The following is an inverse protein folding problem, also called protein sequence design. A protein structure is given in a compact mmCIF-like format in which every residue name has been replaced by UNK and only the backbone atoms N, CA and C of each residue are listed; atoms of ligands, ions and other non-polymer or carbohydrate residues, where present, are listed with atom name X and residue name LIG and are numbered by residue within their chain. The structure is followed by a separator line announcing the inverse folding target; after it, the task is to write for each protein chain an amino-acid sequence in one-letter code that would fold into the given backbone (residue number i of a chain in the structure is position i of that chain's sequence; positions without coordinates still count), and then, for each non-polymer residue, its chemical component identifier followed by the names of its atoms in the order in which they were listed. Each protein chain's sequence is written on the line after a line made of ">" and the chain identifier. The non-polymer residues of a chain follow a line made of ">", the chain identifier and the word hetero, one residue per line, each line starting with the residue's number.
data_IF_560529901646
#
_entry.id   IF_560529901646
#
_cell.length_a   1.000
_cell.length_b   1.000
_cell.length_c   1.000
_cell.angle_alpha   90.00
_cell.angle_beta   90.00
_cell.angle_gamma   90.00
#
_symmetry.space_group_name_H-M   'P 1'
#
loop_
_entity.id
_entity.type
_entity.pdbx_description
1 polymer ?
#
# COMPACT_ATOMS: atom_id res chain seq x y z
N UNK A 1 26.71 -35.59 53.66
CA UNK A 1 26.87 -35.48 52.23
C UNK A 1 26.23 -34.56 51.49
N UNK A 2 26.60 -33.31 51.13
CA UNK A 2 25.13 -32.38 50.76
C UNK A 2 24.98 -32.28 48.94
N UNK A 3 23.87 -32.88 48.55
CA UNK A 3 23.86 -32.72 47.10
C UNK A 3 23.05 -31.03 46.86
N UNK A 4 23.78 -29.91 46.61
CA UNK A 4 23.20 -28.74 45.83
C UNK A 4 22.72 -29.34 44.62
N UNK A 5 21.80 -29.32 44.80
CA UNK A 5 20.26 -29.44 43.33
C UNK A 5 20.99 -27.70 43.02
N UNK A 6 21.53 -27.90 42.02
CA UNK A 6 20.96 -26.65 41.33
C UNK A 6 19.87 -26.74 40.31
N UNK A 7 18.66 -25.84 40.03
CA UNK A 7 17.82 -25.88 39.64
C UNK A 7 18.41 -24.98 38.46
N UNK A 8 18.60 -25.43 37.50
CA UNK A 8 18.70 -24.63 36.51
C UNK A 8 17.22 -23.88 35.88
N UNK A 9 17.30 -22.96 35.73
CA UNK A 9 16.17 -22.46 34.84
C UNK A 9 16.45 -22.18 33.56
N UNK A 10 15.54 -23.48 32.71
CA UNK A 10 15.49 -23.31 31.51
C UNK A 10 14.44 -21.82 31.28
N UNK A 11 15.48 -20.83 30.39
CA UNK A 11 14.49 -20.03 29.79
C UNK A 11 13.72 -20.11 28.50
N UNK A 12 12.39 -20.92 28.27
CA UNK A 12 12.06 -21.43 27.32
C UNK A 12 11.78 -19.24 26.45
N UNK A 13 12.74 -19.59 25.54
CA UNK A 13 12.36 -18.73 24.68
C UNK A 13 11.44 -19.27 23.80
N UNK A 14 10.31 -18.81 23.87
CA UNK A 14 9.22 -19.29 23.40
C UNK A 14 9.60 -18.46 21.81
N UNK A 15 9.73 -19.49 20.34
CA UNK A 15 10.04 -19.38 19.44
C UNK A 15 8.57 -18.99 19.01
N UNK A 16 8.34 -17.80 18.95
CA UNK A 16 7.19 -16.97 18.23
C UNK A 16 7.46 -17.50 16.82
N UNK A 17 6.61 -17.70 15.44
CA UNK A 17 6.55 -18.19 14.77
C UNK A 17 7.25 -16.71 13.51
N UNK A 18 8.48 -17.34 13.50
CA UNK A 18 9.46 -16.04 12.80
C UNK A 18 8.22 -15.69 11.29
N UNK A 19 7.93 -15.00 11.47
CA UNK A 19 6.46 -14.30 9.96
C UNK A 19 6.51 -12.56 10.01
N UNK A 20 7.05 -12.16 10.85
CA UNK A 20 7.21 -10.67 11.24
C UNK A 20 8.05 -9.78 11.83
N UNK A 21 9.45 -9.15 12.14
CA UNK A 21 9.96 -8.53 12.62
C UNK A 21 9.04 -7.71 14.41
N UNK A 22 9.48 -7.95 15.25
CA UNK A 22 8.47 -7.18 16.30
C UNK A 22 8.05 -5.48 15.76
N UNK A 23 8.46 -5.08 14.85
CA UNK A 23 7.96 -3.67 13.93
C UNK A 23 7.31 -3.94 13.60
N UNK A 24 7.17 -5.01 12.72
CA UNK A 24 6.74 -5.13 11.37
C UNK A 24 4.79 -5.80 12.11
N UNK A 25 5.08 -6.91 13.28
CA UNK A 25 4.12 -6.81 13.88
C UNK A 25 3.19 -5.85 14.51
N UNK A 26 3.96 -5.04 15.39
CA UNK A 26 3.63 -4.21 15.97
C UNK A 26 2.38 -2.90 14.97
N UNK A 27 3.38 -2.68 13.89
CA UNK A 27 2.74 -2.03 12.51
C UNK A 27 1.72 -2.62 11.91
N UNK A 28 1.69 -3.68 11.91
CA UNK A 28 0.44 -4.62 11.19
C UNK A 28 -1.06 -4.24 12.36
N UNK A 29 -0.71 -4.69 13.86
CA UNK A 29 -1.61 -4.27 14.10
C UNK A 29 -2.01 -3.02 14.73
N UNK A 30 -1.40 -1.81 14.51
CA UNK A 30 -1.41 -0.22 14.62
C UNK A 30 -1.38 0.06 16.20
N UNK A 31 -0.40 -1.05 17.03
CA UNK A 31 -0.16 -0.98 18.37
C UNK A 31 0.94 0.14 18.61
N UNK A 32 0.84 1.47 18.52
CA UNK A 32 1.39 2.58 18.19
C UNK A 32 2.53 2.40 19.39
N UNK A 33 2.07 1.96 20.62
CA UNK A 33 3.00 2.42 21.82
C UNK A 33 4.24 1.15 21.74
N UNK A 34 3.60 0.11 21.14
CA UNK A 34 5.00 -0.88 21.02
C UNK A 34 5.49 -0.46 19.59
N UNK A 35 5.29 -0.04 18.81
CA UNK A 35 5.98 0.37 17.62
C UNK A 35 7.19 1.74 18.26
N UNK A 36 5.99 2.79 19.51
CA UNK A 36 7.03 3.84 19.72
C UNK A 36 8.31 3.23 20.94
N UNK A 37 8.18 2.20 21.61
CA UNK A 37 8.78 1.67 22.16
C UNK A 37 10.15 0.70 21.44
N UNK A 38 9.68 0.16 20.06
CA UNK A 38 10.52 -0.65 19.59
C UNK A 38 11.58 0.27 19.30
N UNK A 39 10.97 1.24 18.08
CA UNK A 39 11.73 2.51 17.84
C UNK A 39 12.66 3.02 18.38
N UNK A 40 12.16 3.84 19.95
CA UNK A 40 13.26 4.10 20.88
C UNK A 40 14.27 3.04 21.54
N UNK A 41 13.90 2.06 20.84
CA UNK A 41 15.00 0.62 21.36
C UNK A 41 16.13 0.34 19.81
N UNK A 42 16.37 1.49 18.89
CA UNK A 42 16.41 1.33 17.68
C UNK A 42 16.03 0.61 17.04
N UNK A 43 14.90 -0.13 16.57
CA UNK A 43 14.74 -0.67 15.38
C UNK A 43 15.00 -0.03 14.25
N UNK A 44 15.24 -0.90 12.97
CA UNK A 44 15.62 -0.09 12.17
C UNK A 44 14.36 0.21 10.96
N UNK A 45 13.96 1.02 10.63
CA UNK A 45 12.72 1.67 9.76
C UNK A 45 13.11 0.95 8.46
N UNK A 46 14.15 0.47 8.08
CA UNK A 46 14.45 0.14 6.58
C UNK A 46 14.48 -1.42 6.10
N UNK A 47 14.66 -2.32 7.71
CA UNK A 47 14.21 -3.25 7.86
C UNK A 47 13.18 -3.92 6.80
N UNK A 48 13.31 -5.12 6.07
CA UNK A 48 12.10 -6.05 5.81
C UNK A 48 11.93 -6.91 6.09
N UNK A 49 10.64 -7.17 6.75
CA UNK A 49 10.21 -8.74 6.97
C UNK A 49 10.61 -9.78 6.43
N UNK A 50 10.40 -11.44 6.44
CA UNK A 50 10.77 -12.47 5.50
C UNK A 50 9.47 -12.34 4.15
N UNK A 51 8.84 -11.81 4.25
CA UNK A 51 7.99 -10.98 2.93
C UNK A 51 8.68 -10.36 2.27
N UNK A 52 9.52 -9.69 2.96
CA UNK A 52 9.94 -8.23 1.89
C UNK A 52 9.56 -7.17 2.14
N UNK A 53 8.54 -7.11 2.63
CA UNK A 53 7.57 -5.76 3.30
C UNK A 53 8.44 -4.89 4.43
N UNK A 54 8.42 -3.57 3.91
CA UNK A 54 9.01 -2.58 5.06
C UNK A 54 7.43 -2.46 5.99
N UNK A 55 8.03 -2.14 7.85
CA UNK A 55 7.16 -1.83 8.05
C UNK A 55 6.15 -0.63 7.88
N UNK A 56 6.68 0.04 7.43
CA UNK A 56 6.00 1.34 7.05
C UNK A 56 4.76 1.15 5.96
N UNK A 57 5.02 0.15 4.90
CA UNK A 57 4.18 -0.53 3.80
C UNK A 57 3.06 -0.98 4.41
N UNK A 58 3.33 -2.16 5.27
CA UNK A 58 2.71 -3.04 6.23
C UNK A 58 1.67 -1.62 7.10
N UNK A 59 1.88 -0.76 7.81
CA UNK A 59 0.88 -0.36 8.18
C UNK A 59 0.16 0.56 7.72
N UNK A 60 0.56 1.21 5.94
CA UNK A 60 0.05 1.61 5.12
C UNK A 60 -1.57 0.73 4.66
N UNK A 61 -0.71 -0.28 4.41
CA UNK A 61 -2.08 -1.21 3.76
C UNK A 61 -2.86 -1.66 4.93
N UNK A 62 -2.45 -1.44 6.19
CA UNK A 62 -3.23 -1.91 7.31
C UNK A 62 -4.26 -0.78 7.56
N UNK A 63 -3.70 0.65 7.14
CA UNK A 63 -4.61 1.65 7.04
C UNK A 63 -4.42 2.17 8.76
N UNK A 64 -3.30 1.93 9.35
CA UNK A 64 -2.94 2.97 10.58
C UNK A 64 -2.33 4.09 10.55
N UNK A 65 -2.67 5.25 10.18
CA UNK A 65 -2.73 6.96 9.85
C UNK A 65 -1.49 6.88 10.93
N UNK A 66 -2.09 6.87 12.28
CA UNK A 66 -1.13 6.77 13.41
C UNK A 66 0.61 6.67 13.32
N UNK A 67 -0.26 5.29 13.12
CA UNK A 67 1.54 4.34 12.65
C UNK A 67 2.58 4.97 11.89
N UNK A 68 1.75 4.96 10.56
CA UNK A 68 2.30 5.64 9.96
C UNK A 68 3.14 7.22 9.86
N UNK A 69 2.09 8.33 10.64
CA UNK A 69 2.51 9.44 10.64
C UNK A 69 3.73 9.52 11.57
N UNK A 70 4.02 8.50 12.64
CA UNK A 70 5.10 8.13 13.52
C UNK A 70 6.30 7.70 12.98
N UNK A 71 6.08 7.09 11.95
CA UNK A 71 7.36 6.08 11.31
C UNK A 71 8.13 7.31 10.57
N UNK A 72 7.50 7.93 9.62
CA UNK A 72 7.30 9.72 9.01
C UNK A 72 8.09 10.22 9.66
N UNK A 73 7.90 11.05 10.89
CA UNK A 73 8.03 11.89 11.50
C UNK A 73 9.59 11.06 12.83
N UNK A 74 9.88 10.16 12.48
CA UNK A 74 11.49 9.29 12.87
C UNK A 74 11.91 9.21 12.03
N UNK A 75 11.94 9.74 10.48
CA UNK A 75 12.45 9.55 9.51
C UNK A 75 12.69 8.35 8.31
N UNK A 76 11.77 7.39 8.61
CA UNK A 76 11.28 6.52 7.50
C UNK A 76 11.34 7.28 6.18
N UNK A 77 11.71 6.36 5.46
CA UNK A 77 12.11 6.98 3.73
C UNK A 77 10.50 6.40 3.34
N UNK A 78 10.18 7.44 2.62
CA UNK A 78 8.74 7.51 2.02
C UNK A 78 8.41 6.89 1.11
N UNK A 79 9.88 6.87 0.24
CA UNK A 79 9.90 6.38 -1.00
C UNK A 79 10.53 4.36 -0.77
N UNK A 80 10.69 4.20 0.08
CA UNK A 80 11.22 2.82 0.82
C UNK A 80 10.12 1.86 -0.04
N UNK A 81 10.49 0.84 -0.83
CA UNK A 81 9.69 -0.38 -1.51
C UNK A 81 10.44 -1.99 -1.10
N UNK A 82 9.09 -2.38 -1.32
CA UNK A 82 9.07 -3.72 -1.04
C UNK A 82 9.47 -4.62 -2.11
N UNK A 83 9.87 -5.98 -2.14
CA UNK A 83 10.24 -6.64 -3.34
C UNK A 83 9.83 -6.48 -4.51
N UNK A 84 8.41 -6.25 -5.06
CA UNK A 84 7.59 -5.76 -5.72
C UNK A 84 7.62 -4.45 -6.38
N UNK A 85 8.80 -3.23 -5.44
CA UNK A 85 8.79 -2.14 -6.10
C UNK A 85 7.97 -1.18 -5.57
N UNK A 86 6.77 -1.88 -5.21
CA UNK A 86 6.13 -1.05 -4.38
C UNK A 86 6.07 -0.49 -3.28
N UNK A 87 5.79 1.51 -3.06
CA UNK A 87 5.72 1.98 -2.15
C UNK A 87 4.06 1.94 -1.11
N UNK A 88 4.52 2.34 -0.17
CA UNK A 88 3.24 3.09 1.24
C UNK A 88 2.02 3.42 0.73
N UNK A 89 2.45 4.27 -0.30
CA UNK A 89 1.39 5.08 -1.30
C UNK A 89 0.34 3.96 -2.41
N UNK A 90 1.39 3.30 -2.53
CA UNK A 90 0.75 2.01 -3.28
C UNK A 90 0.23 0.73 -2.53
N UNK A 91 0.12 0.96 -1.72
CA UNK A 91 -0.42 -0.18 -0.35
C UNK A 91 -1.52 0.23 -0.15
N UNK A 92 -1.37 1.53 0.45
CA UNK A 92 -2.58 2.41 1.21
C UNK A 92 -3.84 3.07 0.21
N UNK A 93 -3.41 2.97 -1.24
CA UNK A 93 -4.42 3.43 -2.33
C UNK A 93 -5.08 2.11 -2.58
N UNK A 94 -4.50 0.75 -2.99
CA UNK A 94 -4.85 -0.80 -2.85
C UNK A 94 -5.72 -0.96 -1.80
N UNK A 95 -5.49 -0.65 -0.58
CA UNK A 95 -6.19 -0.90 0.09
C UNK A 95 -7.61 0.25 0.94
N UNK A 96 -7.84 1.00 -0.18
CA UNK A 96 -8.39 2.52 0.20
C UNK A 96 -8.54 3.08 1.56
N UNK A 97 -7.44 3.16 1.95
CA UNK A 97 -7.06 3.68 3.50
C UNK A 97 -7.27 5.11 3.17
N UNK A 98 -7.83 6.33 2.87
CA UNK A 98 -7.58 7.93 2.46
C UNK A 98 -7.00 8.43 3.37
N UNK A 99 -7.21 8.13 4.36
CA UNK A 99 -6.13 9.18 6.17
C UNK A 99 -4.57 8.68 5.19
N UNK A 100 -4.34 7.54 5.28
CA UNK A 100 -3.09 7.60 4.72
C UNK A 100 -2.72 7.84 3.78
N UNK A 101 -3.24 8.27 2.23
CA UNK A 101 -3.18 8.17 1.13
C UNK A 101 -3.30 9.52 1.32
N UNK A 102 -3.95 10.51 1.88
CA UNK A 102 -3.43 11.70 2.53
C UNK A 102 -2.40 12.26 3.14
N UNK A 103 -2.16 11.58 3.79
CA UNK A 103 -0.88 12.15 4.75
C UNK A 103 0.51 11.92 3.97
N UNK A 104 0.46 10.53 3.32
CA UNK A 104 1.60 10.23 2.50
C UNK A 104 1.59 11.23 1.21
N UNK A 105 0.88 11.84 0.60
CA UNK A 105 1.10 12.95 -0.34
C UNK A 105 1.44 14.36 0.50
N UNK A 106 0.61 14.43 1.64
CA UNK A 106 1.24 15.69 2.17
C UNK A 106 2.78 16.01 2.41
N UNK A 107 2.59 14.52 3.06
CA UNK A 107 4.11 14.04 3.45
C UNK A 107 5.35 13.82 2.24
N UNK A 108 4.84 14.34 0.65
CA UNK A 108 5.33 14.45 -0.61
C UNK A 108 5.80 12.91 -1.30
N UNK A 109 5.09 12.42 -1.05
CA UNK A 109 5.01 10.84 -1.91
C UNK A 109 4.82 10.66 -3.17
N UNK A 110 5.18 10.36 -4.28
CA UNK A 110 5.17 10.70 -5.55
C UNK A 110 3.64 9.70 -6.44
N UNK A 111 2.43 10.79 -6.55
CA UNK A 111 1.63 10.35 -6.61
C UNK A 111 1.28 9.62 -8.17
N UNK A 112 2.52 10.02 -8.55
CA UNK A 112 2.78 8.92 -10.07
C UNK A 112 3.81 8.06 -10.34
N UNK A 113 3.68 7.58 -9.18
CA UNK A 113 5.18 6.20 -8.82
C UNK A 113 5.05 5.24 -9.93
N UNK A 114 5.47 4.50 -10.96
CA UNK A 114 5.34 3.33 -11.17
C UNK A 114 6.98 2.61 -11.74
N UNK A 115 7.97 3.05 -10.79
CA UNK A 115 8.87 2.02 -10.36
C UNK A 115 8.78 0.36 -9.56
N UNK A 116 7.95 -0.06 -10.07
CA UNK A 116 7.30 -0.99 -9.59
C UNK A 116 7.50 -2.06 -10.63
N UNK A 117 7.51 -3.68 -10.51
CA UNK A 117 7.29 -4.63 -11.39
C UNK A 117 6.13 -4.44 -12.67
N UNK A 118 5.15 -4.63 -11.91
CA UNK A 118 4.29 -4.13 -12.85
C UNK A 118 3.69 -2.74 -13.30
N UNK A 119 4.74 -2.00 -13.18
CA UNK A 119 4.27 -0.57 -13.83
C UNK A 119 3.40 0.58 -13.17
N UNK A 120 2.68 -0.13 -12.13
CA UNK A 120 1.21 0.85 -11.96
C UNK A 120 1.16 1.58 -11.16
N UNK A 121 0.51 2.58 -11.24
CA UNK A 121 0.47 4.11 -10.29
C UNK A 121 -0.23 3.42 -8.98
N UNK A 122 -0.06 4.14 -8.07
CA UNK A 122 -1.21 3.94 -7.39
C UNK A 122 -3.01 4.64 -7.38
N UNK A 123 -2.86 5.03 -8.67
CA UNK A 123 -4.32 5.30 -9.17
C UNK A 123 -4.74 3.15 -9.71
N UNK A 124 -4.25 3.21 -9.94
CA UNK A 124 -4.52 2.04 -10.91
C UNK A 124 -4.79 1.02 -10.12
N UNK A 125 -3.96 0.40 -8.35
CA UNK A 125 -4.22 -0.12 -7.49
C UNK A 125 -6.10 0.47 -6.91
N UNK A 126 -6.02 1.75 -6.30
CA UNK A 126 -7.05 2.44 -6.08
C UNK A 126 -8.27 1.56 -7.21
N UNK A 127 -7.93 2.13 -8.31
CA UNK A 127 -9.19 2.07 -9.62
C UNK A 127 -9.52 0.23 -9.55
N UNK A 128 -8.92 -0.30 -9.13
CA UNK A 128 -8.48 -1.90 -9.56
C UNK A 128 -9.32 -2.75 -8.60
N UNK A 129 -9.92 -2.12 -7.38
CA UNK A 129 -10.33 -1.99 -6.05
C UNK A 129 -11.68 -1.20 -5.35
N UNK A 130 -11.65 0.10 -6.57
CA UNK A 130 -13.10 0.21 -6.88
C UNK A 130 -13.23 1.33 -5.46
N UNK A 131 -11.86 1.78 -5.36
CA UNK A 131 -11.98 2.56 -3.73
C UNK A 131 -12.13 4.40 -4.64
N UNK A 132 -13.54 4.64 -4.51
CA UNK A 132 -13.73 6.07 -5.66
C UNK A 132 -13.17 7.46 -4.46
N UNK A 133 -13.47 7.48 -3.33
CA UNK A 133 -12.81 8.62 -2.53
C UNK A 133 -11.13 8.40 -2.62
N UNK A 134 -10.03 7.47 -2.68
CA UNK A 134 -9.07 7.45 -2.62
C UNK A 134 -8.82 8.09 -4.53
N UNK A 135 -9.39 7.50 -5.75
CA UNK A 135 -9.65 7.90 -7.02
C UNK A 135 -9.44 9.51 -7.03
N UNK A 136 -10.66 9.45 -6.35
CA UNK A 136 -11.20 11.28 -6.29
C UNK A 136 -9.97 11.94 -5.72
N UNK A 137 -9.16 11.35 -4.53
CA UNK A 137 -8.46 12.28 -3.92
C UNK A 137 -6.92 12.41 -4.68
N UNK A 138 -7.05 11.32 -5.15
CA UNK A 138 -5.10 10.90 -6.29
C UNK A 138 -5.56 11.99 -7.33
N UNK A 139 -6.85 12.20 -8.22
CA UNK A 139 -7.04 13.22 -8.68
C UNK A 139 -6.66 14.42 -8.98
N UNK A 140 -7.00 14.58 -7.37
CA UNK A 140 -6.83 16.37 -7.16
C UNK A 140 -5.69 16.39 -6.74
N UNK A 141 -5.08 15.26 -6.11
CA UNK A 141 -3.01 15.52 -6.32
C UNK A 141 -2.49 14.95 -7.30
N UNK A 142 -3.02 14.86 -8.76
CA UNK A 142 -2.43 15.07 -9.99
C UNK A 142 -1.82 13.77 -10.62
N UNK A 143 -2.51 12.98 -9.95
CA UNK A 143 -2.36 11.26 -10.48
C UNK A 143 -2.87 11.24 -11.96
N UNK A 144 -2.12 10.80 -12.78
CA UNK A 144 -1.99 10.89 -14.55
C UNK A 144 -3.29 9.81 -14.52
N UNK A 145 -4.19 10.10 -15.22
CA UNK A 145 -5.27 9.47 -15.34
C UNK A 145 -5.15 8.52 -16.56
N UNK A 146 -4.43 8.52 -18.04
CA UNK A 146 -4.28 7.77 -18.43
C UNK A 146 -2.86 7.21 -18.44
N UNK A 147 -2.52 6.84 -17.51
CA UNK A 147 -1.24 6.36 -16.94
C UNK A 147 -1.24 4.82 -17.49
N UNK A 148 -0.40 3.74 -18.02
CA UNK A 148 -0.97 2.72 -18.90
C UNK A 148 0.26 1.47 -17.97
N UNK A 149 -0.38 0.92 -17.06
CA UNK A 149 0.90 -0.42 -16.83
C UNK A 149 1.24 -0.62 -17.35
N UNK A 150 2.20 -1.94 -17.18
CA UNK A 150 2.99 -3.22 -18.12
C UNK A 150 2.52 -3.70 -19.46
N UNK A 151 1.00 -3.50 -19.26
CA UNK A 151 0.42 -4.42 -20.45
C UNK A 151 -0.11 -3.33 -21.31
N UNK A 152 -0.38 -2.40 -20.59
CA UNK A 152 -0.57 -1.23 -21.26
C UNK A 152 -2.30 -0.78 -21.09
N UNK A 153 -2.61 -1.11 -19.81
CA UNK A 153 -3.70 -0.87 -18.92
C UNK A 153 -4.11 0.30 -18.31
N UNK A 154 -4.95 1.01 -18.89
CA UNK A 154 -5.43 2.29 -17.67
C UNK A 154 -6.16 2.27 -16.58
N UNK A 155 -6.01 2.90 -15.61
CA UNK A 155 -7.15 2.64 -14.23
C UNK A 155 -8.47 2.31 -14.27
N UNK A 156 -8.90 3.13 -15.53
CA UNK A 156 -10.49 2.99 -16.33
C UNK A 156 -10.28 1.45 -16.49
N UNK A 157 -9.84 1.15 -16.87
CA UNK A 157 -10.01 -0.12 -17.56
C UNK A 157 -9.73 -1.62 -16.57
N UNK A 158 -8.73 -0.89 -15.52
CA UNK A 158 -8.85 -1.97 -14.10
C UNK A 158 -10.09 -1.96 -13.51
N UNK A 159 -11.18 -0.48 -13.01
CA UNK A 159 -12.46 -0.21 -12.46
C UNK A 159 -13.19 -1.09 -13.57
N UNK A 160 -13.18 -1.14 -14.99
CA UNK A 160 -14.92 -1.48 -15.74
C UNK A 160 -14.08 -3.04 -15.85
N UNK A 161 -12.73 -3.87 -15.34
CA UNK A 161 -12.77 -5.23 -15.81
C UNK A 161 -13.16 -5.77 -14.31
N UNK A 162 -13.19 -5.25 -13.11
CA UNK A 162 -13.72 -5.19 -11.93
C UNK A 162 -15.29 -4.75 -11.26
N UNK A 163 -15.90 -4.27 -12.55
CA UNK A 163 -17.32 -3.59 -12.36
C UNK A 163 -17.17 -2.47 -11.47
N UNK A 164 -16.26 -1.96 -11.05
CA UNK A 164 -16.10 -0.56 -10.30
C UNK A 164 -16.71 0.89 -11.24
N UNK A 165 -18.26 0.12 -11.65
CA UNK A 165 -18.85 1.45 -12.62
C UNK A 165 -18.46 3.10 -12.13
N UNK A 166 -18.94 3.46 -10.99
CA UNK A 166 -18.79 4.45 -10.19
C UNK A 166 -17.71 5.37 -9.88
N UNK A 167 -16.46 4.00 -9.38
CA UNK A 167 -15.09 4.11 -9.93
C UNK A 167 -14.31 5.04 -11.64
N UNK A 168 -15.42 3.59 -12.39
CA UNK A 168 -14.96 4.46 -13.66
C UNK A 168 -15.95 5.40 -14.02
N UNK A 169 -16.61 5.92 -14.06
CA UNK A 169 -17.55 6.77 -14.14
C UNK A 169 -16.36 8.21 -13.78
N UNK A 170 -16.08 8.13 -12.56
CA UNK A 170 -15.38 9.33 -11.98
C UNK A 170 -14.13 9.45 -12.88
N UNK A 171 -13.54 8.21 -13.01
CA UNK A 171 -12.29 8.36 -14.05
C UNK A 171 -12.59 8.83 -15.60
N UNK A 172 -13.42 8.47 -15.74
CA UNK A 172 -13.79 9.15 -17.20
C UNK A 172 -14.38 11.08 -17.37
N UNK A 173 -15.12 11.21 -16.08
CA UNK A 173 -15.48 12.51 -15.87
C UNK A 173 -13.88 13.25 -15.61
N UNK A 174 -13.33 12.85 -15.05
CA UNK A 174 -11.71 13.47 -15.21
C UNK A 174 -10.93 13.51 -16.34
N UNK A 175 -11.48 13.19 -17.56
CA UNK A 175 -10.83 12.78 -18.80
C UNK A 175 -10.07 11.43 -19.46
N UNK A 176 -9.95 10.44 -18.29
CA UNK A 176 -9.91 9.44 -18.89
C UNK A 176 -10.72 8.60 -20.41
N UNK A 177 -10.10 8.08 -21.37
CA UNK A 177 -10.75 7.63 -22.00
C UNK A 177 -10.72 5.94 -22.65
N UNK A 178 -11.81 5.36 -22.77
CA UNK A 178 -12.31 4.16 -23.33
C UNK A 178 -11.28 3.52 -24.29
N UNK A 179 -10.51 2.26 -23.94
CA UNK A 179 -9.33 1.91 -24.35
C UNK A 179 -9.90 1.27 -26.09
N UNK A 180 -9.51 0.67 -26.93
CA UNK A 180 -9.76 -0.08 -27.85
C UNK A 180 -10.24 -1.35 -27.89
N UNK A 181 -11.19 -1.58 -28.51
CA UNK A 181 -11.85 -3.42 -28.35
C UNK A 181 -10.37 -4.35 -28.27
N UNK A 182 -9.75 -3.61 -29.00
CA UNK A 182 -8.65 -4.61 -29.59
C UNK A 182 -7.52 -5.40 -28.48
N UNK A 183 -7.53 -4.18 -27.28
CA UNK A 183 -6.47 -4.31 -25.78
C UNK A 183 -7.53 -4.42 -25.18
N UNK A 184 -9.03 -4.15 -24.93
CA UNK A 184 -9.67 -4.31 -23.60
C UNK A 184 -10.83 -5.79 -23.80
N UNK A 185 -11.39 -5.81 -25.06
CA UNK A 185 -11.93 -6.67 -25.70
C UNK A 185 -13.40 -5.72 -25.78
N UNK A 186 -14.17 -6.90 -26.97
CA UNK A 186 -15.61 -6.13 -26.90
C UNK A 186 -16.48 -6.03 -26.31
N UNK A 187 -16.62 -6.54 -24.91
CA UNK A 187 -17.49 -6.40 -24.04
C UNK A 187 -17.39 -5.61 -22.68
N UNK A 188 -16.10 -5.35 -22.36
CA UNK A 188 -15.65 -3.71 -21.88
C UNK A 188 -16.00 -2.52 -22.77
N UNK A 189 -15.19 -2.74 -23.82
CA UNK A 189 -15.13 -1.62 -24.68
C UNK A 189 -16.68 -0.83 -24.72
N UNK A 190 -17.62 -1.64 -25.29
CA UNK A 190 -19.10 -1.59 -25.16
C UNK A 190 -19.41 -1.21 -24.14
N UNK A 191 -19.52 -1.36 -23.18
CA UNK A 191 -19.61 -1.36 -21.60
C UNK A 191 -19.39 0.39 -21.25
N UNK A 192 -17.63 0.63 -21.85
CA UNK A 192 -17.24 1.71 -21.07
C UNK A 192 -18.37 2.81 -22.36
N UNK A 193 -18.12 2.70 -23.64
CA UNK A 193 -18.22 3.74 -24.40
C UNK A 193 -20.35 4.36 -23.84
N UNK A 194 -20.87 3.05 -24.03
CA UNK A 194 -22.16 3.29 -23.65
C UNK A 194 -22.48 4.74 -22.31
N UNK A 195 -21.38 4.78 -21.40
CA UNK A 195 -21.36 5.49 -20.28
C UNK A 195 -20.28 6.80 -20.13
N UNK A 196 -19.58 6.90 -21.54
CA UNK A 196 -19.36 8.26 -22.16
C UNK A 196 -20.30 8.84 -22.39
#
# INVERSE_FOLDING_TARGET
>A
VNIFIATVATLVIGVLPAWAGPLHQAAKDGDIARVTQLLDQGSDLSELDEAGEPALIIASLAGHADVVALFLDRGADIEIRNKGGLTALHAAAYAGNLEVVKRLVAEGADVNDRKNFYQMSPLHGAAEEGHTEVVAFLLTANADVEATERNGYTPLTQAGWRAHWDTAKLLMEAGAVCQKAELVGEPLYKECTKRQ
#
